data_IF_946419056818
#
_entry.id   IF_946419056818
#
_cell.length_a   1.000
_cell.length_b   1.000
_cell.length_c   1.000
_cell.angle_alpha   90.00
_cell.angle_beta   90.00
_cell.angle_gamma   90.00
#
_symmetry.space_group_name_H-M   'P 1'
#
loop_
_entity.id
_entity.type
_entity.pdbx_description
1 polymer ?
#
# COMPACT_ATOMS: atom_id res chain seq x y z
N UNK A 1 13.44 14.63 -5.32
CA UNK A 1 11.97 15.11 -5.65
C UNK A 1 11.48 13.92 -6.83
N UNK A 2 10.00 13.37 -6.43
CA UNK A 2 9.71 12.10 -7.28
C UNK A 2 9.47 13.07 -8.66
N UNK A 3 9.92 12.47 -9.64
CA UNK A 3 8.73 12.43 -10.95
C UNK A 3 7.19 12.26 -11.50
N UNK A 4 6.81 10.97 -10.76
CA UNK A 4 5.34 11.00 -10.56
C UNK A 4 4.89 10.35 -9.46
N UNK A 5 3.34 10.86 -9.43
CA UNK A 5 2.80 9.69 -7.86
C UNK A 5 1.89 9.19 -8.80
N UNK A 6 1.81 7.89 -8.35
CA UNK A 6 0.35 7.03 -8.82
C UNK A 6 -0.23 6.67 -7.61
N UNK A 7 -1.32 7.12 -7.50
CA UNK A 7 -2.41 6.46 -6.92
C UNK A 7 -2.60 4.61 -7.13
N UNK A 8 -2.87 3.96 -6.35
CA UNK A 8 -2.84 2.76 -6.00
C UNK A 8 -4.08 2.07 -5.25
N UNK A 9 -4.92 1.74 -5.37
CA UNK A 9 -6.47 1.04 -4.52
C UNK A 9 -6.24 -0.29 -3.95
N UNK A 10 -5.84 -0.82 -2.96
CA UNK A 10 -6.10 -1.92 -2.52
C UNK A 10 -7.65 -2.31 -1.75
N UNK A 11 -8.07 -3.67 -2.56
CA UNK A 11 -9.56 -4.49 -1.96
C UNK A 11 -9.21 -5.08 -1.26
N UNK A 12 -9.22 -5.43 0.02
CA UNK A 12 -8.86 -6.77 0.66
C UNK A 12 -10.37 -7.46 0.01
N UNK A 13 -10.08 -8.57 -0.53
CA UNK A 13 -11.08 -10.04 -0.41
C UNK A 13 -10.76 -10.87 0.23
N UNK A 14 -10.21 -10.84 1.45
CA UNK A 14 -10.30 -11.43 2.42
C UNK A 14 -9.74 -11.00 3.87
N UNK A 15 -9.97 -11.35 5.26
CA UNK A 15 -9.46 -10.80 6.17
C UNK A 15 -8.06 -10.44 6.42
N UNK A 16 -7.55 -9.28 6.43
CA UNK A 16 -6.15 -8.94 6.41
C UNK A 16 -5.55 -8.34 7.97
N UNK A 17 -4.43 -8.91 8.51
CA UNK A 17 -3.32 -8.51 9.33
C UNK A 17 -2.41 -7.65 9.05
N UNK A 18 -2.39 -6.70 9.19
CA UNK A 18 -1.18 -5.99 8.91
C UNK A 18 -0.79 -5.36 10.38
N UNK A 19 0.08 -6.57 11.01
CA UNK A 19 0.64 -6.72 12.86
C UNK A 19 1.17 -5.11 12.67
N UNK A 20 1.12 -4.84 14.37
CA UNK A 20 1.93 -3.82 14.59
C UNK A 20 2.87 -4.54 15.49
N UNK A 21 2.96 -5.37 16.07
CA UNK A 21 3.49 -6.38 17.05
C UNK A 21 2.62 -6.84 18.01
N UNK A 22 3.51 -6.82 19.44
CA UNK A 22 2.57 -7.29 20.35
C UNK A 22 2.53 -6.18 21.39
N UNK A 23 0.92 -5.64 21.88
CA UNK A 23 1.05 -4.65 22.80
C UNK A 23 0.02 -4.84 24.18
N UNK A 24 0.83 -4.58 25.10
CA UNK A 24 0.05 -4.81 26.43
C UNK A 24 -1.63 -4.45 26.36
N UNK A 25 -3.01 -5.00 26.14
CA UNK A 25 -3.48 -4.57 25.56
C UNK A 25 -4.81 -5.41 26.28
N UNK A 26 -6.18 -5.47 25.70
CA UNK A 26 -7.44 -6.77 25.47
C UNK A 26 -6.87 -7.43 24.10
N UNK A 27 -6.28 -6.84 23.35
CA UNK A 27 -5.80 -7.65 22.12
C UNK A 27 -4.08 -7.96 21.86
N UNK A 28 -3.62 -8.91 22.12
CA UNK A 28 -2.30 -9.58 22.18
C UNK A 28 -1.84 -9.25 20.94
N UNK A 29 -2.70 -9.49 19.67
CA UNK A 29 -1.65 -8.79 18.40
C UNK A 29 -2.96 -7.87 17.61
N UNK A 30 -2.67 -6.39 17.93
CA UNK A 30 -3.57 -5.36 17.30
C UNK A 30 -2.55 -5.64 16.06
N UNK A 31 -4.10 -5.22 14.77
CA UNK A 31 -3.80 -4.58 13.54
C UNK A 31 -3.21 -2.99 13.71
N UNK A 32 -1.95 -2.28 12.67
CA UNK A 32 -1.79 -1.50 12.56
C UNK A 32 -2.51 0.16 12.36
N UNK A 33 -2.22 0.69 12.92
CA UNK A 33 -3.63 2.09 13.13
C UNK A 33 -2.55 3.27 13.13
N UNK A 34 -3.05 4.54 12.99
CA UNK A 34 -2.67 5.65 12.50
C UNK A 34 -2.97 6.28 14.10
N UNK A 35 -2.19 6.68 14.55
CA UNK A 35 -1.92 6.96 16.69
C UNK A 35 -2.93 8.43 16.83
N UNK A 36 -2.85 9.29 15.47
CA UNK A 36 -4.08 10.55 16.02
C UNK A 36 -5.44 10.12 15.41
N UNK A 37 -5.67 9.51 14.50
CA UNK A 37 -7.34 9.04 14.04
C UNK A 37 -7.52 7.66 14.79
N UNK A 38 -6.36 7.05 14.82
CA UNK A 38 -7.15 5.52 15.24
C UNK A 38 -7.31 4.53 14.02
N UNK A 39 -7.44 5.22 12.91
CA UNK A 39 -7.67 4.33 11.65
C UNK A 39 -6.73 3.02 11.09
N UNK A 40 -7.32 2.29 10.92
CA UNK A 40 -6.59 1.06 10.08
C UNK A 40 -5.76 1.27 9.18
N UNK A 41 -4.48 1.03 9.17
CA UNK A 41 -3.81 1.79 8.17
C UNK A 41 -2.72 0.76 7.83
N UNK A 42 -2.18 0.41 6.60
CA UNK A 42 -0.77 -0.47 6.51
C UNK A 42 0.08 0.14 5.81
N UNK A 43 1.25 -0.17 6.95
CA UNK A 43 2.56 0.76 6.51
C UNK A 43 3.23 0.63 5.10
N UNK A 44 3.75 1.67 4.73
CA UNK A 44 4.39 1.30 2.93
C UNK A 44 5.20 0.31 3.19
N UNK A 45 6.31 0.53 3.98
CA UNK A 45 6.81 -0.50 4.23
C UNK A 45 6.87 -2.31 4.04
N UNK A 46 5.22 -2.47 4.69
CA UNK A 46 5.22 -3.69 4.37
C UNK A 46 4.66 -3.78 3.22
N UNK A 47 3.75 -2.84 2.74
CA UNK A 47 3.21 -2.64 1.13
C UNK A 47 4.30 -2.69 0.06
N UNK A 48 5.37 -2.15 0.40
CA UNK A 48 6.84 -2.66 -0.55
C UNK A 48 7.30 -3.51 -0.43
N UNK A 49 7.75 -4.19 0.97
CA UNK A 49 8.23 -5.88 1.39
C UNK A 49 7.39 -6.59 0.05
N UNK A 50 6.11 -6.48 0.67
CA UNK A 50 5.25 -7.94 -0.17
C UNK A 50 5.19 -7.89 -1.81
N UNK A 51 5.23 -6.68 -2.11
CA UNK A 51 5.25 -6.07 -3.58
C UNK A 51 6.56 -6.82 -4.01
N UNK A 52 8.00 -6.45 -3.65
CA UNK A 52 9.27 -6.45 -3.86
C UNK A 52 9.70 -8.04 -3.75
N UNK A 53 9.11 -9.18 -2.97
CA UNK A 53 8.67 -10.50 -2.58
C UNK A 53 8.27 -11.19 -4.11
N UNK A 54 6.75 -10.06 -4.19
CA UNK A 54 5.91 -10.85 -5.55
C UNK A 54 6.39 -10.59 -6.37
N UNK A 55 7.23 -9.80 -6.73
CA UNK A 55 7.96 -9.32 -8.15
C UNK A 55 9.17 -10.21 -8.32
N UNK A 56 9.98 -10.43 -7.52
CA UNK A 56 11.33 -11.19 -7.27
C UNK A 56 10.63 -12.90 -7.86
N UNK A 57 9.78 -13.36 -7.23
CA UNK A 57 9.01 -14.20 -7.41
C UNK A 57 8.57 -14.65 -8.90
N UNK A 58 8.00 -13.33 -9.67
CA UNK A 58 7.56 -13.66 -10.85
C UNK A 58 8.22 -13.74 -12.30
N UNK A 59 8.19 -14.63 -12.74
CA UNK A 59 8.60 -14.82 -14.01
C UNK A 59 8.08 -14.45 -15.32
N UNK A 60 7.40 -13.55 -14.82
CA UNK A 60 6.76 -12.70 -16.04
C UNK A 60 7.31 -11.63 -16.96
N UNK A 61 7.49 -11.67 -17.89
CA UNK A 61 8.31 -10.18 -19.17
C UNK A 61 7.30 -9.55 -19.29
N UNK A 62 7.27 -7.98 -19.18
CA UNK A 62 7.15 -6.94 -20.03
C UNK A 62 7.77 -6.56 -21.06
N UNK A 63 7.14 -6.26 -22.14
CA UNK A 63 7.71 -5.70 -23.32
C UNK A 63 8.36 -4.33 -23.24
N UNK A 64 9.67 -3.96 -23.28
CA UNK A 64 9.81 -2.58 -22.80
C UNK A 64 10.48 -1.79 -24.58
N UNK A 65 9.96 -1.53 -25.40
CA UNK A 65 10.37 -1.54 -26.92
C UNK A 65 10.08 -2.92 -27.57
N UNK A 66 11.09 -3.12 -28.04
CA UNK A 66 11.22 -4.49 -28.94
C UNK A 66 11.76 -5.70 -27.85
N UNK A 67 12.11 -5.60 -26.69
CA UNK A 67 12.97 -6.85 -25.63
C UNK A 67 11.57 -6.61 -24.88
N UNK A 68 11.74 -8.45 -24.72
CA UNK A 68 11.40 -8.93 -23.39
C UNK A 68 12.16 -8.92 -22.30
N UNK A 69 11.74 -8.06 -21.43
CA UNK A 69 12.63 -7.49 -20.11
C UNK A 69 12.02 -8.53 -18.89
N UNK A 70 12.79 -9.29 -18.35
CA UNK A 70 12.47 -10.17 -16.97
C UNK A 70 12.15 -9.21 -16.05
N UNK A 71 11.01 -8.82 -15.26
CA UNK A 71 10.72 -8.34 -13.83
C UNK A 71 12.18 -8.62 -13.07
N UNK A 72 11.88 -9.73 -12.81
CA UNK A 72 12.98 -9.75 -11.68
C UNK A 72 13.95 -9.08 -11.73
N UNK A 73 14.79 -8.61 -13.10
CA UNK A 73 16.13 -8.28 -13.44
C UNK A 73 16.00 -6.84 -12.57
N UNK A 74 15.06 -5.88 -12.56
CA UNK A 74 14.60 -4.72 -12.31
C UNK A 74 14.14 -4.21 -11.08
N UNK A 75 13.89 -5.38 -10.26
CA UNK A 75 13.66 -5.20 -8.90
C UNK A 75 14.69 -4.63 -7.82
N UNK A 76 16.14 -5.14 -8.06
CA UNK A 76 17.08 -4.18 -7.49
C UNK A 76 16.90 -3.04 -7.49
N UNK A 77 16.70 -2.48 -9.13
CA UNK A 77 16.67 -0.86 -9.76
C UNK A 77 15.40 -0.12 -8.60
N UNK A 78 14.39 -0.86 -9.20
CA UNK A 78 13.23 -0.55 -8.32
C UNK A 78 12.81 -0.48 -6.82
N UNK A 79 13.59 -1.10 -6.28
CA UNK A 79 12.91 -1.44 -4.83
C UNK A 79 14.38 -1.01 -4.07
N UNK A 80 15.68 -1.11 -4.25
CA UNK A 80 16.75 -0.69 -3.91
C UNK A 80 17.60 -2.25 -3.92
N UNK A 81 18.74 -2.04 -3.30
CA UNK A 81 19.62 -3.51 -3.30
C UNK A 81 19.65 -3.90 -1.78
N UNK A 82 19.71 -5.43 -1.80
CA UNK A 82 19.30 -6.39 -0.72
C UNK A 82 20.44 -5.39 0.24
N UNK A 83 21.69 -5.06 0.28
CA UNK A 83 23.32 -4.80 1.23
C UNK A 83 22.99 -3.52 0.85
N UNK A 84 22.21 -2.82 0.90
CA UNK A 84 21.74 -0.90 1.19
C UNK A 84 23.19 -0.31 0.59
N UNK A 85 24.19 -0.40 0.14
CA UNK A 85 25.29 0.35 -0.08
C UNK A 85 25.98 0.73 -1.51
N UNK A 86 24.79 0.23 -2.58
CA UNK A 86 25.29 0.68 -3.73
C UNK A 86 24.08 2.20 -4.47
N UNK A 87 23.04 1.99 -4.33
CA UNK A 87 21.97 2.85 -4.88
C UNK A 87 20.87 3.00 -3.91
N UNK A 88 20.14 3.57 -4.19
CA UNK A 88 18.54 3.87 -3.30
C UNK A 88 17.53 3.13 -4.58
N UNK A 89 16.58 2.78 -4.18
CA UNK A 89 15.47 2.17 -5.28
C UNK A 89 14.48 3.47 -5.88
N UNK A 90 14.03 3.49 -6.40
CA UNK A 90 13.38 4.52 -7.43
C UNK A 90 11.89 4.73 -7.15
N UNK A 91 11.24 3.67 -6.11
CA UNK A 91 10.19 3.91 -5.42
C UNK A 91 9.97 4.30 -4.13
N UNK A 92 8.87 5.07 -4.24
CA UNK A 92 8.53 5.39 -2.29
C UNK A 92 6.97 4.44 -2.46
N UNK A 93 6.55 4.05 -1.09
CA UNK A 93 5.95 3.67 -0.93
C UNK A 93 4.88 4.80 0.80
N UNK A 94 3.60 5.48 -0.12
CA UNK A 94 2.80 5.84 0.96
C UNK A 94 2.37 4.98 2.19
N UNK A 95 2.00 4.86 3.17
CA UNK A 95 0.65 3.78 4.39
C UNK A 95 0.08 4.10 3.23
N UNK A 96 -0.76 2.71 3.50
CA UNK A 96 -1.97 2.29 2.38
C UNK A 96 -3.08 3.13 3.72
N UNK A 97 -3.70 4.08 3.35
CA UNK A 97 -4.85 4.64 4.54
C UNK A 97 -6.34 3.83 4.11
N UNK A 98 -7.41 4.61 4.66
CA UNK A 98 -8.77 3.26 5.01
C UNK A 98 -9.21 4.84 3.52
N UNK A 99 -10.55 4.15 3.09
CA UNK A 99 -10.89 4.92 2.02
C UNK A 99 -12.32 4.44 2.45
N UNK A 100 -12.79 2.77 2.13
CA UNK A 100 -13.86 2.76 2.63
C UNK A 100 -13.80 1.44 3.80
N UNK A 101 -14.37 1.73 4.77
CA UNK A 101 -14.44 0.23 5.90
C UNK A 101 -15.79 -0.45 5.54
N UNK A 102 -16.64 -1.89 5.36
CA UNK A 102 -16.80 -2.49 5.11
C UNK A 102 -18.10 -2.42 6.55
N UNK A 103 -19.28 -2.33 7.08
CA UNK A 103 -20.07 -2.25 8.14
C UNK A 103 -21.34 -2.86 7.61
N UNK A 104 -22.10 -3.68 8.96
CA UNK A 104 -23.07 -4.41 8.60
C UNK A 104 -24.09 -3.42 8.19
N UNK A 105 -25.25 -4.02 7.48
CA UNK A 105 -25.97 -2.84 7.02
C UNK A 105 -27.32 -3.63 7.10
N UNK A 106 -28.81 -3.44 7.68
CA UNK A 106 -30.03 -4.14 7.40
C UNK A 106 -30.73 -4.40 6.30
N UNK A 107 -30.48 -3.45 5.28
CA UNK A 107 -30.59 -3.02 4.02
C UNK A 107 -29.54 -3.61 2.72
N UNK A 108 -29.13 -4.77 2.12
CA UNK A 108 -27.99 -4.48 1.55
C UNK A 108 -26.78 -5.24 2.24
N UNK A 109 -27.26 -6.03 3.00
CA UNK A 109 -25.76 -6.72 4.03
C UNK A 109 -24.80 -6.04 4.51
N UNK A 110 -24.29 -5.68 3.95
CA UNK A 110 -23.39 -4.28 4.12
C UNK A 110 -23.35 -3.19 3.44
N UNK A 111 -22.77 -2.12 3.87
CA UNK A 111 -22.42 -1.02 3.49
C UNK A 111 -20.63 -0.23 3.15
N UNK A 112 -20.21 0.01 2.07
CA UNK A 112 -19.38 0.73 2.27
C UNK A 112 -19.02 2.40 3.06
N UNK A 113 -18.90 2.03 4.51
CA UNK A 113 -19.02 3.17 4.90
C UNK A 113 -17.75 4.20 5.00
N UNK A 114 -17.61 5.57 5.14
CA UNK A 114 -16.45 6.78 4.86
C UNK A 114 -17.15 7.80 5.85
N UNK A 115 -16.22 8.77 5.85
CA UNK A 115 -16.44 10.38 6.43
C UNK A 115 -15.89 11.50 5.96
N UNK A 116 -16.20 12.69 6.21
CA UNK A 116 -15.88 13.85 5.52
C UNK A 116 -14.38 14.47 5.52
N UNK A 117 -13.63 13.80 6.91
CA UNK A 117 -12.75 13.58 6.94
C UNK A 117 -11.55 12.87 6.07
N UNK A 118 -12.47 11.70 5.76
CA UNK A 118 -11.14 10.78 4.83
C UNK A 118 -11.97 10.96 3.75
N UNK A 119 -12.28 11.90 3.04
CA UNK A 119 -12.64 12.18 1.98
C UNK A 119 -11.90 13.23 1.11
N UNK A 120 -11.92 14.60 2.97
CA UNK A 120 -11.11 15.57 2.43
C UNK A 120 -9.71 15.50 2.36
N UNK A 121 -8.96 14.05 2.83
CA UNK A 121 -7.91 13.52 2.64
C UNK A 121 -7.40 12.93 1.14
N UNK A 122 -8.54 11.97 0.77
CA UNK A 122 -8.04 11.13 -0.44
C UNK A 122 -8.11 12.81 -1.42
N UNK A 123 -9.21 13.98 -1.64
CA UNK A 123 -8.82 15.12 -2.28
C UNK A 123 -7.77 15.64 -2.56
N UNK A 124 -7.21 15.92 -1.15
CA UNK A 124 -5.54 16.61 -0.81
C UNK A 124 -4.70 15.39 -1.71
N UNK A 125 -4.47 14.15 -0.95
CA UNK A 125 -3.89 13.15 -2.10
C UNK A 125 -3.50 13.16 -3.57
N UNK A 126 -5.02 13.00 -4.00
CA UNK A 126 -5.09 13.43 -5.07
C UNK A 126 -4.43 14.51 -6.29
N UNK A 127 -5.50 15.68 -5.81
CA UNK A 127 -4.43 16.75 -5.95
C UNK A 127 -2.82 16.80 -5.98
N UNK A 128 -2.52 16.12 -5.20
CA UNK A 128 -0.80 16.07 -4.99
C UNK A 128 -0.50 15.20 -5.98
N UNK A 129 -1.45 14.60 -6.47
CA UNK A 129 -1.04 13.10 -7.50
C UNK A 129 -0.84 14.00 -9.14
N UNK A 130 -1.75 15.01 -9.20
CA UNK A 130 -2.00 15.66 -10.73
C UNK A 130 -3.40 14.86 -11.35
N UNK A 131 -4.13 14.25 -10.83
CA UNK A 131 -5.55 13.44 -10.75
C UNK A 131 -6.75 14.35 -10.67
N UNK A 132 -6.91 15.57 -11.14
CA UNK A 132 -8.45 16.34 -10.60
C UNK A 132 -8.85 16.03 -12.40
#
# INVERSE_FOLDING_TARGET
MFQAFRPFFLIAETSLHPGSGSEIGVVDLPVQREKHTGFPKIEGSGIKGCMREAFERSERAVKIGNDDVKIKEWVKLVFGPTNGDEHAGCLAFTDARILFFPVKSLKGIFAWVTCPMVLERFKEDMEIAGVD
#
